data_IF_724584591804
#
_entry.id   IF_724584591804
#
_cell.length_a   1.000
_cell.length_b   1.000
_cell.length_c   1.000
_cell.angle_alpha   90.00
_cell.angle_beta   90.00
_cell.angle_gamma   90.00
#
_symmetry.space_group_name_H-M   'P 1'
#
loop_
_entity.id
_entity.type
_entity.pdbx_description
1 polymer ?
#
# COMPACT_ATOMS: atom_id res chain seq x y z
N UNK A 1 24.62 -104.76 24.71
CA UNK A 1 24.84 -106.01 24.20
C UNK A 1 22.87 -106.11 22.97
N UNK A 2 23.41 -105.82 21.97
CA UNK A 2 22.50 -106.20 20.62
C UNK A 2 21.27 -105.56 19.86
N UNK A 3 22.24 -105.11 18.99
CA UNK A 3 21.51 -104.57 17.57
C UNK A 3 19.66 -104.71 17.27
N UNK A 4 19.31 -104.03 16.75
CA UNK A 4 18.45 -104.36 15.68
C UNK A 4 18.07 -103.37 14.35
N UNK A 5 18.36 -103.10 13.06
CA UNK A 5 18.27 -101.98 12.40
C UNK A 5 17.09 -102.73 11.96
N UNK A 6 16.32 -101.59 11.08
CA UNK A 6 15.11 -101.77 10.45
C UNK A 6 14.98 -100.72 9.19
N UNK A 7 15.25 -100.61 8.54
CA UNK A 7 15.21 -99.76 7.14
C UNK A 7 13.79 -99.64 6.72
N UNK A 8 13.46 -98.53 6.49
CA UNK A 8 12.12 -98.33 5.96
C UNK A 8 12.33 -97.25 5.03
N UNK A 9 11.78 -97.40 3.43
CA UNK A 9 12.23 -96.45 2.72
C UNK A 9 11.13 -95.58 2.71
N UNK A 10 11.46 -94.63 2.50
CA UNK A 10 10.90 -92.76 2.26
C UNK A 10 10.68 -92.68 0.43
N UNK A 11 8.94 -93.32 0.31
CA UNK A 11 8.31 -92.61 -0.91
C UNK A 11 8.20 -91.01 -0.53
N UNK A 12 8.87 -90.31 -1.50
CA UNK A 12 9.16 -89.17 -1.54
C UNK A 12 7.54 -88.84 -2.74
N UNK A 13 6.27 -88.13 -1.82
CA UNK A 13 5.25 -87.50 -3.20
C UNK A 13 5.95 -85.62 -3.48
N UNK A 14 5.97 -85.89 -4.87
CA UNK A 14 6.21 -84.48 -4.85
C UNK A 14 4.59 -84.01 -5.39
N UNK A 15 4.51 -82.91 -4.13
CA UNK A 15 3.33 -82.06 -4.38
C UNK A 15 4.14 -81.19 -4.86
N UNK A 16 3.29 -81.07 -6.12
CA UNK A 16 3.61 -79.81 -6.98
C UNK A 16 2.39 -78.58 -7.05
N UNK A 17 2.67 -77.68 -5.85
CA UNK A 17 2.70 -76.49 -5.62
C UNK A 17 2.31 -75.70 -6.86
N UNK A 18 1.49 -75.39 -7.23
CA UNK A 18 0.60 -74.55 -8.21
C UNK A 18 0.61 -72.96 -7.23
N UNK A 19 1.32 -72.07 -8.06
CA UNK A 19 1.00 -71.03 -6.98
C UNK A 19 -0.23 -70.43 -8.03
N UNK A 20 -1.32 -70.07 -6.57
CA UNK A 20 -2.52 -69.17 -7.15
C UNK A 20 -2.18 -68.03 -7.19
N UNK A 21 -2.07 -67.78 -8.36
CA UNK A 21 -2.15 -66.12 -8.84
C UNK A 21 -3.25 -65.37 -7.87
N UNK A 22 -3.01 -64.40 -7.34
CA UNK A 22 -4.02 -63.94 -6.67
C UNK A 22 -4.52 -62.78 -7.61
N UNK A 23 -5.24 -63.09 -8.15
CA UNK A 23 -5.82 -61.43 -8.92
C UNK A 23 -6.07 -60.34 -8.17
N UNK A 24 -5.24 -59.81 -7.61
CA UNK A 24 -6.16 -58.41 -7.13
C UNK A 24 -7.50 -58.05 -7.63
N UNK A 25 -8.11 -58.11 -6.99
CA UNK A 25 -9.60 -56.91 -7.24
C UNK A 25 -8.73 -55.68 -8.10
N UNK A 26 -9.95 -54.97 -9.18
CA UNK A 26 -9.69 -53.44 -9.94
C UNK A 26 -10.02 -52.94 -8.41
N UNK A 27 -8.97 -51.57 -8.80
CA UNK A 27 -9.18 -50.86 -7.32
C UNK A 27 -10.60 -50.56 -7.64
N UNK A 28 -10.93 -49.41 -6.53
CA UNK A 28 -12.52 -49.08 -6.83
C UNK A 28 -12.49 -47.68 -7.41
N UNK A 29 -13.78 -47.55 -8.06
CA UNK A 29 -13.81 -46.55 -9.25
C UNK A 29 -13.14 -45.13 -8.61
N UNK A 30 -12.46 -44.07 -9.23
CA UNK A 30 -12.01 -43.23 -8.28
C UNK A 30 -13.14 -42.08 -8.64
N UNK A 31 -13.73 -41.28 -7.34
CA UNK A 31 -14.90 -40.50 -7.53
C UNK A 31 -14.36 -39.41 -8.60
N UNK A 32 -15.34 -39.37 -9.17
CA UNK A 32 -15.19 -37.97 -10.00
C UNK A 32 -14.66 -36.65 -9.59
N UNK A 33 -14.17 -35.78 -10.16
CA UNK A 33 -14.03 -34.50 -9.59
C UNK A 33 -14.71 -34.28 -9.46
N UNK A 34 -15.63 -33.21 -8.64
CA UNK A 34 -16.11 -32.15 -8.41
C UNK A 34 -15.76 -30.49 -8.95
N UNK A 35 -14.14 -30.49 -9.37
CA UNK A 35 -13.97 -29.24 -9.84
C UNK A 35 -14.04 -29.67 -10.78
N UNK A 36 -14.79 -28.45 -12.21
CA UNK A 36 -14.72 -28.63 -13.43
C UNK A 36 -13.36 -28.19 -14.22
N UNK A 37 -13.35 -29.08 -15.46
CA UNK A 37 -12.00 -29.11 -16.01
C UNK A 37 -12.13 -27.37 -15.91
N UNK A 38 -13.29 -26.60 -16.57
CA UNK A 38 -12.95 -24.83 -17.17
C UNK A 38 -14.29 -24.62 -16.42
N UNK A 39 -14.29 -23.79 -15.67
CA UNK A 39 -15.32 -22.91 -15.01
C UNK A 39 -15.94 -21.37 -15.67
N UNK A 40 -16.90 -21.06 -15.76
CA UNK A 40 -16.98 -19.75 -16.22
C UNK A 40 -17.83 -18.97 -15.40
N UNK A 41 -17.65 -18.30 -14.82
CA UNK A 41 -18.40 -17.15 -13.55
C UNK A 41 -19.36 -16.60 -14.46
N UNK A 42 -20.82 -16.32 -13.88
CA UNK A 42 -21.57 -15.49 -14.41
C UNK A 42 -21.28 -13.75 -13.98
N UNK A 43 -20.60 -13.28 -14.64
CA UNK A 43 -20.53 -11.92 -14.42
C UNK A 43 -21.49 -10.91 -14.70
N UNK A 44 -22.28 -11.20 -14.29
CA UNK A 44 -23.53 -10.56 -14.54
C UNK A 44 -24.47 -9.81 -13.28
N UNK A 45 -24.70 -8.39 -13.05
CA UNK A 45 -24.61 -7.34 -11.90
C UNK A 45 -23.76 -6.77 -11.26
N UNK A 46 -22.56 -6.93 -11.94
CA UNK A 46 -20.87 -6.17 -11.34
C UNK A 46 -21.54 -4.75 -11.79
N UNK A 47 -21.35 -4.14 -10.67
CA UNK A 47 -21.78 -2.55 -10.73
C UNK A 47 -20.43 -1.48 -11.49
N UNK A 48 -18.94 -2.42 -11.55
CA UNK A 48 -17.81 -1.99 -12.55
C UNK A 48 -17.43 -2.74 -13.35
N UNK A 49 -16.38 -2.56 -13.88
CA UNK A 49 -15.57 -3.46 -14.70
C UNK A 49 -14.07 -3.10 -14.45
N UNK A 50 -13.39 -4.36 -14.44
CA UNK A 50 -11.97 -4.09 -14.06
C UNK A 50 -11.06 -4.54 -15.28
N UNK A 51 -9.51 -3.53 -15.23
CA UNK A 51 -8.75 -3.93 -16.04
C UNK A 51 -7.44 -3.86 -15.60
N UNK A 52 -6.79 -5.08 -16.11
CA UNK A 52 -5.51 -5.21 -15.93
C UNK A 52 -4.19 -4.54 -16.86
N UNK A 53 -4.00 -3.71 -16.59
CA UNK A 53 -2.80 -3.03 -18.12
C UNK A 53 -1.18 -2.95 -17.64
N UNK A 54 -0.93 -2.65 -18.13
CA UNK A 54 0.95 -2.63 -17.99
C UNK A 54 1.45 -1.25 -19.04
N UNK A 55 1.47 -0.24 -17.92
CA UNK A 55 1.68 1.12 -18.24
C UNK A 55 2.73 1.51 -19.37
N UNK A 56 3.11 1.23 -20.03
CA UNK A 56 4.62 2.02 -20.79
C UNK A 56 5.43 3.30 -19.98
N UNK A 57 6.60 3.20 -19.32
CA UNK A 57 6.97 4.41 -18.77
C UNK A 57 8.03 4.88 -19.88
N UNK A 58 8.53 5.85 -19.92
CA UNK A 58 9.57 6.85 -20.55
C UNK A 58 10.41 6.10 -20.86
N UNK A 59 11.23 5.26 -19.97
CA UNK A 59 12.36 4.52 -20.01
C UNK A 59 12.03 3.26 -20.39
N UNK A 60 11.09 2.85 -21.38
CA UNK A 60 10.09 1.42 -21.65
C UNK A 60 10.18 0.69 -20.79
N UNK A 61 10.37 0.89 -19.23
CA UNK A 61 9.67 0.07 -18.27
C UNK A 61 8.31 -0.46 -18.30
N UNK A 62 7.72 -1.26 -17.60
CA UNK A 62 5.87 -1.18 -17.82
C UNK A 62 5.65 -1.45 -16.46
N UNK A 63 4.38 -0.48 -15.53
CA UNK A 63 4.11 -0.73 -14.76
C UNK A 63 2.78 -1.23 -14.44
N UNK A 64 2.68 -2.37 -13.66
CA UNK A 64 1.21 -2.74 -13.43
C UNK A 64 0.20 -1.93 -12.81
N UNK A 65 -0.81 -2.08 -13.40
CA UNK A 65 -1.80 -0.90 -12.42
C UNK A 65 -2.91 -2.00 -12.76
N UNK A 66 -3.95 -1.95 -11.63
CA UNK A 66 -5.76 -2.24 -11.69
C UNK A 66 -6.19 -1.37 -11.88
N UNK A 67 -7.37 -0.80 -13.02
CA UNK A 67 -8.56 0.28 -12.86
C UNK A 67 -9.64 -0.45 -13.06
N UNK A 68 -10.51 0.13 -11.80
CA UNK A 68 -12.29 -0.36 -11.59
C UNK A 68 -12.25 1.11 -12.13
N UNK A 69 -13.48 0.65 -13.11
CA UNK A 69 -14.39 1.56 -13.86
C UNK A 69 -15.84 1.31 -13.60
N UNK A 70 -16.49 2.28 -12.62
CA UNK A 70 -18.03 1.65 -12.58
C UNK A 70 -19.00 2.01 -13.61
N UNK A 71 -19.94 0.92 -13.15
CA UNK A 71 -20.63 0.92 -14.86
C UNK A 71 -21.42 1.95 -15.02
N UNK A 72 -21.29 2.52 -16.09
CA UNK A 72 -22.07 3.33 -17.19
C UNK A 72 -21.37 5.11 -16.43
N UNK A 73 -20.16 4.74 -16.35
CA UNK A 73 -19.29 5.96 -15.66
C UNK A 73 -19.05 6.49 -17.27
N UNK A 74 -19.15 7.94 -17.54
CA UNK A 74 -19.15 9.06 -18.17
C UNK A 74 -18.78 9.99 -18.22
N UNK A 75 -17.79 10.98 -18.43
CA UNK A 75 -17.03 11.73 -18.05
C UNK A 75 -16.89 11.67 -16.49
N UNK A 76 -15.69 10.47 -15.57
CA UNK A 76 -15.66 10.77 -14.65
C UNK A 76 -14.15 10.99 -14.15
N UNK A 77 -14.55 11.26 -13.13
CA UNK A 77 -12.37 11.85 -12.14
C UNK A 77 -11.68 10.60 -12.06
N UNK A 78 -10.44 10.51 -12.09
CA UNK A 78 -9.35 9.26 -11.68
C UNK A 78 -9.30 9.51 -10.59
N UNK A 79 -9.26 8.66 -9.50
CA UNK A 79 -8.34 8.51 -8.67
C UNK A 79 -7.38 7.51 -8.47
N UNK A 80 -5.82 7.81 -8.74
CA UNK A 80 -4.97 6.89 -8.73
C UNK A 80 -3.80 6.60 -7.28
N UNK A 81 -4.12 5.70 -6.95
CA UNK A 81 -2.65 5.10 -5.65
C UNK A 81 -1.56 5.04 -6.46
N UNK A 82 -0.67 4.90 -6.04
CA UNK A 82 0.96 4.03 -6.38
C UNK A 82 1.42 3.55 -5.20
N UNK A 83 1.36 1.71 -5.27
CA UNK A 83 1.58 1.63 -3.99
C UNK A 83 2.97 0.58 -3.76
N UNK A 84 3.58 0.24 -3.06
CA UNK A 84 4.71 -1.02 -2.87
C UNK A 84 3.78 -1.71 -1.88
N UNK A 85 2.64 -2.70 -2.17
CA UNK A 85 1.58 -3.16 -1.29
C UNK A 85 0.92 -3.99 -2.00
N UNK A 86 0.90 -4.25 -3.33
CA UNK A 86 0.34 -4.88 -4.23
C UNK A 86 -1.01 -4.41 -4.87
N UNK A 87 -1.11 -3.68 -5.77
CA UNK A 87 -2.32 -3.47 -6.34
C UNK A 87 -3.04 -4.21 -6.70
N UNK A 88 -3.20 -5.68 -6.71
CA UNK A 88 -4.11 -6.76 -6.47
C UNK A 88 -4.66 -6.82 -5.42
N UNK A 89 -4.40 -7.08 -4.12
CA UNK A 89 -4.55 -6.99 -2.78
C UNK A 89 -5.71 -6.06 -2.61
N UNK A 90 -4.80 -4.94 -2.68
CA UNK A 90 -5.44 -3.58 -2.49
C UNK A 90 -7.08 -3.58 -3.30
N UNK A 91 -7.36 -3.53 -4.74
CA UNK A 91 -7.89 -3.86 -5.54
C UNK A 91 -9.55 -4.67 -5.48
N UNK A 92 -8.71 -6.12 -4.13
CA UNK A 92 -9.88 -7.04 -4.26
C UNK A 92 -9.60 -8.01 -3.01
N UNK A 93 -9.90 -6.88 -1.71
CA UNK A 93 -10.19 -7.12 -0.69
C UNK A 93 -11.41 -8.12 -0.34
N UNK A 94 -12.45 -8.20 -0.84
CA UNK A 94 -13.30 -9.06 -0.88
C UNK A 94 -14.14 -9.82 -2.00
N UNK A 95 -14.40 -10.79 -2.43
CA UNK A 95 -14.91 -11.12 -3.21
C UNK A 95 -16.35 -10.85 -3.35
N UNK A 96 -16.85 -9.40 -4.37
CA UNK A 96 -17.62 -8.95 -4.74
C UNK A 96 -18.62 -8.52 -5.92
N UNK A 97 -19.78 -8.14 -6.66
CA UNK A 97 -19.94 -7.39 -7.62
C UNK A 97 -20.08 -6.27 -7.27
N UNK A 98 -20.03 -5.79 -6.25
CA UNK A 98 -19.78 -4.53 -5.80
C UNK A 98 -18.65 -3.82 -5.95
N UNK A 99 -18.35 -2.64 -6.27
CA UNK A 99 -16.75 -1.74 -6.56
C UNK A 99 -16.33 -1.72 -4.89
N UNK A 100 -17.45 -0.98 -3.95
CA UNK A 100 -17.41 -0.75 -2.97
C UNK A 100 -16.68 -1.49 -1.90
N UNK A 101 -17.31 -3.34 -1.94
CA UNK A 101 -17.34 -3.90 -1.08
C UNK A 101 -15.28 -4.55 -1.49
N UNK A 102 -15.16 -4.62 -2.83
CA UNK A 102 -13.55 -4.94 -3.17
C UNK A 102 -13.05 -3.81 -2.95
N UNK A 103 -12.97 -3.00 -2.40
CA UNK A 103 -11.98 -1.54 -2.68
C UNK A 103 -11.98 -1.56 -0.89
N UNK A 104 -12.80 -1.80 -0.03
CA UNK A 104 -13.13 -1.73 1.57
C UNK A 104 -11.46 -2.41 2.28
N UNK A 105 -10.19 -1.39 2.21
CA UNK A 105 -9.03 -1.58 3.17
C UNK A 105 -8.88 -0.53 3.19
N UNK A 106 -7.32 -0.95 3.69
CA UNK A 106 -6.26 -0.35 3.48
C UNK A 106 -5.82 1.05 2.33
N UNK A 107 -5.45 2.34 2.34
CA UNK A 107 -5.68 3.40 1.30
C UNK A 107 -6.52 3.32 0.28
N UNK A 108 -7.80 2.87 0.57
CA UNK A 108 -8.85 3.37 0.25
C UNK A 108 -10.17 4.29 0.93
N UNK A 109 -11.06 4.96 -0.07
CA UNK A 109 -11.48 5.41 0.94
C UNK A 109 -13.35 5.15 -0.02
N UNK A 110 -13.18 3.87 -0.05
CA UNK A 110 -14.05 2.88 -0.44
C UNK A 110 -15.16 3.40 -0.58
N UNK A 111 -15.44 4.60 0.15
CA UNK A 111 -17.35 4.87 0.46
C UNK A 111 -17.66 6.08 0.13
N UNK A 112 -16.20 6.74 -0.29
CA UNK A 112 -16.15 8.19 -0.93
C UNK A 112 -16.02 7.98 -2.93
N UNK A 113 -15.11 7.14 -2.83
CA UNK A 113 -14.73 7.14 -3.71
C UNK A 113 -15.77 5.89 -5.01
N UNK A 114 -16.24 5.31 -4.53
CA UNK A 114 -17.09 4.10 -5.55
C UNK A 114 -18.54 4.62 -5.35
N UNK A 115 -19.22 5.16 -4.57
CA UNK A 115 -20.30 5.78 -4.33
C UNK A 115 -20.67 7.16 -4.92
N UNK A 116 -19.32 7.68 -5.44
CA UNK A 116 -19.19 9.10 -6.20
C UNK A 116 -19.17 8.93 -7.70
N UNK A 117 -18.29 7.69 -8.05
CA UNK A 117 -18.41 7.56 -9.31
C UNK A 117 -16.84 7.74 -9.61
N UNK A 118 -16.21 7.83 -8.85
CA UNK A 118 -14.66 7.45 -9.42
C UNK A 118 -14.08 6.58 -10.22
N UNK A 119 -13.45 6.72 -11.09
CA UNK A 119 -12.51 5.50 -12.00
C UNK A 119 -11.17 5.55 -10.57
N UNK A 120 -11.20 4.00 -10.16
CA UNK A 120 -10.36 3.49 -9.29
C UNK A 120 -8.57 3.60 -9.99
N UNK A 121 -7.57 3.38 -9.60
CA UNK A 121 -6.33 2.96 -9.99
C UNK A 121 -5.41 3.14 -9.44
N UNK A 122 -5.04 1.86 -8.83
CA UNK A 122 -4.24 1.29 -8.05
C UNK A 122 -2.83 0.97 -8.63
N UNK A 123 -1.69 1.39 -9.07
CA UNK A 123 -0.66 0.93 -9.49
C UNK A 123 0.60 0.10 -8.30
N UNK A 124 1.25 -0.79 -8.89
CA UNK A 124 2.43 -1.56 -8.07
C UNK A 124 3.44 -0.33 -8.13
N UNK A 125 4.11 0.31 -7.18
CA UNK A 125 5.27 0.80 -7.91
C UNK A 125 6.62 0.24 -8.42
N UNK A 126 7.65 0.69 -9.36
CA UNK A 126 8.35 0.24 -9.69
C UNK A 126 9.31 -0.62 -9.27
N UNK A 127 9.38 -1.65 -10.04
CA UNK A 127 10.18 -3.25 -9.17
C UNK A 127 9.60 -4.13 -7.84
N UNK A 128 7.99 -3.45 -8.43
CA UNK A 128 7.25 -4.93 -6.93
C UNK A 128 6.07 -4.93 -7.65
N UNK A 129 5.58 -6.30 -7.00
CA UNK A 129 4.83 -7.37 -7.90
C UNK A 129 4.65 -6.84 -9.38
N UNK A 130 3.68 -6.99 -10.07
CA UNK A 130 3.74 -7.08 -11.84
C UNK A 130 4.22 -6.10 -12.08
N UNK A 131 4.64 -4.72 -11.62
CA UNK A 131 5.42 -3.37 -12.41
C UNK A 131 7.09 -4.61 -12.56
N UNK A 132 7.46 -3.74 -13.69
CA UNK A 132 8.79 -4.01 -14.01
C UNK A 132 9.94 -2.92 -13.19
N UNK A 133 11.02 -3.53 -14.07
CA UNK A 133 12.31 -2.42 -13.14
C UNK A 133 12.27 -3.03 -11.73
N UNK A 134 13.82 -1.98 -11.10
CA UNK A 134 14.46 -2.43 -10.02
C UNK A 134 13.10 -1.86 -9.13
N UNK A 135 13.25 -2.15 -8.07
CA UNK A 135 12.88 -1.52 -6.46
C UNK A 135 13.97 -0.22 -5.52
N UNK A 136 13.53 0.43 -5.39
CA UNK A 136 14.45 1.47 -4.38
C UNK A 136 13.65 2.08 -4.11
N UNK A 137 13.72 1.68 -2.07
CA UNK A 137 13.01 1.86 -1.46
C UNK A 137 13.23 3.22 -1.04
N UNK A 138 12.23 4.15 -0.75
CA UNK A 138 11.79 5.92 -0.82
C UNK A 138 12.84 6.19 -2.00
N UNK A 139 12.72 5.53 -3.19
CA UNK A 139 13.66 6.12 -4.11
C UNK A 139 13.26 7.96 -4.37
N UNK A 140 14.49 8.23 -4.24
CA UNK A 140 14.73 9.70 -4.35
C UNK A 140 14.56 10.70 -5.35
N UNK A 141 13.75 11.67 -6.03
CA UNK A 141 13.83 12.12 -7.19
C UNK A 141 15.29 12.52 -7.79
N UNK A 142 15.41 12.75 -9.17
CA UNK A 142 16.72 13.03 -10.00
C UNK A 142 17.79 13.89 -8.65
N UNK A 143 18.79 13.77 -8.74
CA UNK A 143 19.26 14.90 -7.84
C UNK A 143 20.89 14.23 -6.98
N UNK A 144 21.69 14.09 -6.31
CA UNK A 144 23.05 13.57 -5.83
C UNK A 144 22.34 12.37 -5.64
N UNK A 145 21.40 11.69 -5.00
CA UNK A 145 20.88 10.37 -4.07
C UNK A 145 20.50 9.68 -5.19
N UNK A 146 19.49 9.85 -6.81
CA UNK A 146 19.75 9.49 -7.84
C UNK A 146 20.11 10.27 -9.26
N UNK A 147 20.96 9.80 -9.77
CA UNK A 147 21.70 10.59 -10.60
C UNK A 147 21.08 10.14 -12.07
N UNK A 148 20.04 9.00 -12.04
CA UNK A 148 19.07 8.98 -13.10
C UNK A 148 18.13 10.00 -13.45
N UNK A 149 17.44 9.63 -14.80
CA UNK A 149 16.21 10.66 -15.08
C UNK A 149 14.53 9.88 -14.59
N UNK A 150 14.80 9.10 -13.79
CA UNK A 150 13.80 7.82 -13.48
C UNK A 150 13.47 8.07 -11.90
N UNK A 151 12.40 8.19 -11.46
CA UNK A 151 12.10 8.80 -10.03
C UNK A 151 10.15 8.08 -9.93
N UNK A 152 9.65 8.36 -9.08
CA UNK A 152 8.50 8.28 -8.41
C UNK A 152 7.13 9.16 -9.26
N UNK A 153 8.02 10.75 -9.05
CA UNK A 153 7.68 12.16 -9.89
C UNK A 153 7.43 11.66 -10.92
N UNK A 154 8.47 11.36 -12.00
CA UNK A 154 8.26 10.93 -13.52
C UNK A 154 7.56 9.69 -13.62
N UNK A 155 7.44 8.48 -13.13
CA UNK A 155 6.49 7.42 -13.15
C UNK A 155 5.23 8.06 -12.88
N UNK A 156 4.67 9.06 -11.72
CA UNK A 156 3.20 9.42 -11.75
C UNK A 156 3.11 10.41 -13.51
N UNK A 157 3.51 11.06 -13.58
CA UNK A 157 3.62 11.75 -15.13
C UNK A 157 3.34 10.98 -16.00
N UNK A 158 4.27 9.78 -16.22
CA UNK A 158 3.72 8.95 -17.25
C UNK A 158 2.87 7.95 -17.05
N UNK A 159 2.19 7.58 -15.79
CA UNK A 159 1.02 6.86 -15.62
C UNK A 159 0.23 7.61 -15.68
N UNK A 160 -0.13 8.76 -15.28
CA UNK A 160 -1.37 9.54 -15.52
C UNK A 160 -1.04 10.54 -17.24
N UNK A 161 -0.29 10.62 -17.79
CA UNK A 161 -0.21 10.96 -19.37
C UNK A 161 -1.09 9.78 -20.00
N UNK A 162 -0.51 8.58 -19.57
CA UNK A 162 -1.36 7.45 -20.25
C UNK A 162 -2.41 7.36 -20.12
N UNK A 163 -3.15 6.96 -18.17
CA UNK A 163 -4.33 7.18 -18.08
C UNK A 163 -5.46 7.98 -18.58
N UNK A 164 -5.11 9.83 -19.21
CA UNK A 164 -5.99 10.36 -19.63
C UNK A 164 -6.09 10.25 -21.42
N UNK A 165 -4.92 9.54 -21.94
CA UNK A 165 -5.21 9.40 -23.39
C UNK A 165 -5.89 7.75 -23.70
N UNK A 166 -6.01 6.85 -22.47
CA UNK A 166 -6.45 5.52 -22.48
C UNK A 166 -7.87 5.10 -22.09
N UNK A 167 -8.38 5.88 -20.77
CA UNK A 167 -9.89 6.39 -20.51
C UNK A 167 -10.94 7.17 -20.95
N UNK A 168 -11.62 6.53 -21.93
CA UNK A 168 -12.13 7.60 -22.58
C UNK A 168 -13.97 7.20 -21.89
N UNK A 169 -13.86 6.56 -20.50
CA UNK A 169 -15.14 7.31 -19.81
C UNK A 169 -14.37 8.12 -18.74
N UNK A 170 -13.10 8.95 -18.75
CA UNK A 170 -12.90 9.84 -17.90
C UNK A 170 -13.00 11.54 -18.25
N UNK A 171 -13.04 12.30 -17.23
CA UNK A 171 -13.18 13.50 -17.63
C UNK A 171 -11.74 14.38 -18.10
N UNK A 172 -10.44 13.60 -17.99
CA UNK A 172 -9.56 14.18 -17.87
C UNK A 172 -8.76 14.82 -16.63
N UNK A 173 -9.32 14.96 -15.74
CA UNK A 173 -8.88 14.90 -14.21
C UNK A 173 -8.66 13.62 -13.51
N UNK A 174 -7.50 14.30 -12.68
CA UNK A 174 -7.07 12.78 -12.00
C UNK A 174 -6.35 13.35 -10.32
N UNK A 175 -6.39 12.72 -9.26
CA UNK A 175 -6.32 13.18 -8.31
C UNK A 175 -5.37 11.94 -7.92
N UNK A 176 -4.43 12.29 -6.91
CA UNK A 176 -3.75 11.12 -6.42
C UNK A 176 -3.93 11.29 -5.34
N UNK A 177 -4.17 9.69 -4.11
CA UNK A 177 -4.68 9.51 -2.79
C UNK A 177 -4.00 8.47 -2.50
N UNK A 178 -3.49 8.60 -1.17
CA UNK A 178 -2.57 7.55 -0.54
C UNK A 178 -2.11 7.75 0.89
N UNK A 179 -1.68 6.90 1.62
CA UNK A 179 -1.63 6.55 2.83
C UNK A 179 0.23 6.04 3.46
N UNK A 180 0.89 6.72 4.17
CA UNK A 180 2.01 6.64 4.68
C UNK A 180 3.29 6.52 3.25
N UNK A 181 3.51 5.23 2.82
CA UNK A 181 4.36 5.08 1.65
C UNK A 181 3.47 5.68 0.45
N UNK A 182 1.94 5.24 0.10
CA UNK A 182 1.71 5.56 -0.77
C UNK A 182 0.92 7.05 -0.76
N UNK A 183 1.10 7.72 0.58
CA UNK A 183 1.01 9.07 0.56
C UNK A 183 2.25 10.02 0.72
N UNK A 184 3.78 9.46 0.24
CA UNK A 184 5.08 9.69 -0.08
C UNK A 184 4.69 9.43 -1.53
N UNK A 185 4.94 8.68 -2.11
CA UNK A 185 4.42 8.92 -4.23
C UNK A 185 3.37 10.22 -4.14
N UNK A 186 2.34 9.86 -3.32
CA UNK A 186 1.38 11.63 -3.65
C UNK A 186 2.13 12.31 -3.99
N UNK A 187 3.39 13.07 -2.57
CA UNK A 187 4.02 13.87 -2.55
C UNK A 187 4.79 14.07 -3.74
N UNK A 188 5.22 12.79 -3.95
CA UNK A 188 6.55 13.02 -5.24
C UNK A 188 5.59 13.39 -6.69
N UNK A 189 4.34 13.07 -6.72
CA UNK A 189 3.50 13.37 -7.62
C UNK A 189 3.12 15.03 -7.86
N UNK A 190 3.37 16.03 -6.61
CA UNK A 190 3.51 17.60 -6.89
C UNK A 190 5.07 17.99 -7.13
N UNK A 191 5.85 17.01 -7.45
CA UNK A 191 7.63 17.27 -8.00
C UNK A 191 7.09 17.59 -9.81
N UNK A 192 6.84 18.96 -10.22
CA UNK A 192 7.08 18.56 -11.62
C UNK A 192 5.43 17.87 -12.01
N UNK A 193 4.44 18.23 -11.87
CA UNK A 193 3.28 17.61 -12.05
C UNK A 193 3.10 17.81 -13.24
N UNK A 194 1.94 16.58 -13.59
CA UNK A 194 1.74 16.29 -14.91
C UNK A 194 0.34 17.57 -14.82
N UNK A 195 -0.47 18.12 -16.14
CA UNK A 195 -1.16 18.86 -15.99
C UNK A 195 -2.43 18.59 -15.67
N UNK A 196 -2.75 17.33 -15.69
CA UNK A 196 -4.15 16.66 -15.32
C UNK A 196 -4.10 16.03 -14.36
N UNK A 197 -3.14 16.62 -13.54
CA UNK A 197 -3.15 16.43 -11.61
C UNK A 197 -3.82 17.71 -11.14
N UNK A 198 -5.30 17.47 -10.58
CA UNK A 198 -5.86 18.63 -10.08
C UNK A 198 -6.16 18.30 -8.57
N UNK A 199 -5.73 17.60 -7.76
CA UNK A 199 -5.99 17.01 -6.50
C UNK A 199 -4.50 16.05 -6.00
N UNK A 200 -4.43 16.16 -4.88
CA UNK A 200 -3.53 15.56 -4.41
C UNK A 200 -3.57 15.57 -2.41
N UNK A 201 -4.15 14.09 -2.22
CA UNK A 201 -4.73 13.99 -1.05
C UNK A 201 -3.74 12.68 -0.01
N UNK A 202 -2.12 13.41 -0.03
CA UNK A 202 -1.39 12.42 0.76
C UNK A 202 -1.72 12.44 2.43
N UNK A 203 -1.75 11.34 3.09
CA UNK A 203 -2.56 11.14 4.17
C UNK A 203 -1.54 10.16 4.97
N UNK A 204 -0.47 10.73 6.11
CA UNK A 204 0.67 10.33 6.73
C UNK A 204 1.26 9.90 6.08
N UNK A 205 1.66 11.07 5.42
CA UNK A 205 2.75 10.80 4.75
C UNK A 205 4.35 10.51 5.17
N UNK A 206 5.47 9.40 4.91
CA UNK A 206 6.79 9.89 4.94
C UNK A 206 7.55 10.73 4.32
N UNK A 207 8.47 11.52 5.10
CA UNK A 207 8.49 12.97 4.35
C UNK A 207 10.10 12.85 4.65
N UNK A 208 10.36 12.48 6.03
CA UNK A 208 11.94 12.82 6.31
C UNK A 208 11.79 11.99 7.87
N UNK A 209 12.49 10.92 7.26
CA UNK A 209 12.59 9.47 7.70
C UNK A 209 14.17 9.73 8.71
N UNK A 210 14.89 10.66 8.80
CA UNK A 210 15.08 11.09 10.39
C UNK A 210 14.68 12.04 11.55
N UNK A 211 13.59 12.75 10.88
CA UNK A 211 13.27 14.21 12.14
C UNK A 211 12.07 12.96 12.58
N UNK A 212 10.87 12.45 12.27
CA UNK A 212 9.84 11.61 13.19
C UNK A 212 9.00 10.42 12.06
N UNK A 213 9.51 10.73 10.87
CA UNK A 213 8.93 9.53 10.23
C UNK A 213 9.37 8.44 9.51
N UNK A 214 8.56 6.94 9.84
CA UNK A 214 9.24 5.87 9.47
C UNK A 214 10.67 5.26 10.02
N UNK A 215 12.08 6.08 10.28
CA UNK A 215 12.95 5.18 10.45
C UNK A 215 13.81 5.57 11.53
N UNK A 216 13.64 6.93 11.81
CA UNK A 216 14.37 7.89 13.26
C UNK A 216 13.56 8.78 13.92
N UNK A 217 13.16 9.13 14.84
CA UNK A 217 12.36 9.80 15.81
C UNK A 217 13.53 10.86 16.22
N UNK A 218 13.83 12.47 15.78
CA UNK A 218 14.91 13.00 15.60
C UNK A 218 16.14 12.00 16.59
N UNK A 219 16.32 11.09 15.19
CA UNK A 219 17.80 10.49 15.96
C UNK A 219 17.50 9.26 16.73
N UNK A 220 16.71 9.01 17.26
CA UNK A 220 15.84 7.59 17.62
C UNK A 220 15.72 7.03 16.58
N UNK A 221 16.54 5.71 16.42
CA UNK A 221 15.93 4.43 15.47
C UNK A 221 14.79 3.83 16.08
N UNK A 222 14.00 3.59 15.42
CA UNK A 222 12.51 2.99 15.34
C UNK A 222 13.01 1.20 14.82
N UNK A 223 13.32 0.94 16.24
CA UNK A 223 13.78 -0.24 15.65
C UNK A 223 12.57 -1.67 15.12
N UNK A 224 11.37 -1.35 15.50
CA UNK A 224 10.04 -1.98 14.76
C UNK A 224 9.85 -2.10 13.23
N UNK A 225 10.39 -1.11 12.93
CA UNK A 225 10.53 -0.90 11.26
C UNK A 225 11.87 -1.45 10.58
N UNK A 226 12.38 -2.73 11.07
CA UNK A 226 13.36 -3.41 10.73
C UNK A 226 12.40 -4.96 10.24
N UNK A 227 11.45 -5.27 10.60
CA UNK A 227 10.35 -5.99 10.23
C UNK A 227 10.04 -5.19 8.61
N UNK A 228 9.41 -4.18 9.11
CA UNK A 228 9.01 -3.13 7.47
C UNK A 228 10.07 -3.35 6.53
N UNK A 229 11.27 -3.04 6.59
CA UNK A 229 12.22 -2.98 5.94
C UNK A 229 12.63 -4.55 5.30
N UNK A 230 12.59 -5.50 6.14
CA UNK A 230 13.22 -7.12 5.63
C UNK A 230 12.20 -6.95 4.61
N UNK A 231 10.56 -7.31 5.20
CA UNK A 231 9.43 -7.57 4.15
C UNK A 231 9.81 -6.60 3.10
N UNK A 232 9.73 -5.38 3.10
CA UNK A 232 10.02 -4.71 1.23
C UNK A 232 10.41 -4.83 0.29
N UNK A 233 12.56 -5.53 1.08
CA UNK A 233 12.80 -5.50 0.31
C UNK A 233 13.87 -6.54 0.38
N UNK A 234 13.09 -7.61 1.34
CA UNK A 234 13.65 -9.31 1.08
C UNK A 234 13.30 -9.65 -0.64
N UNK A 235 12.26 -9.88 -0.71
CA UNK A 235 11.32 -10.07 -1.82
C UNK A 235 10.72 -8.88 -2.66
N UNK A 236 10.76 -9.64 -4.23
CA UNK A 236 9.93 -8.80 -5.25
C UNK A 236 8.46 -8.60 -4.79
N UNK A 237 7.73 -9.16 -4.12
CA UNK A 237 6.48 -9.85 -3.72
C UNK A 237 5.86 -9.23 -2.36
N UNK A 238 7.27 -9.41 -1.58
CA UNK A 238 6.61 -8.75 -0.10
C UNK A 238 6.42 -10.33 0.70
N UNK A 239 6.85 -11.39 0.17
CA UNK A 239 6.56 -13.34 0.64
C UNK A 239 7.50 -13.33 1.53
N UNK A 240 8.53 -12.95 1.49
CA UNK A 240 9.51 -13.14 3.05
C UNK A 240 8.99 -12.28 3.96
N UNK A 241 8.55 -13.48 4.65
CA UNK A 241 7.91 -12.80 5.95
C UNK A 241 9.26 -12.70 6.76
N UNK A 242 8.68 -11.45 8.05
CA UNK A 242 9.85 -11.56 9.32
C UNK A 242 8.93 -12.79 10.42
N UNK A 243 9.83 -13.05 11.30
CA UNK A 243 9.68 -14.37 12.03
C UNK A 243 10.22 -13.64 13.68
N UNK A 244 9.22 -13.79 14.22
CA UNK A 244 9.13 -13.40 15.99
C UNK A 244 9.62 -15.06 16.23
N UNK A 245 10.50 -14.73 17.55
CA UNK A 245 11.32 -15.76 18.50
C UNK A 245 10.48 -15.81 19.97
N UNK A 246 9.84 -14.64 20.26
CA UNK A 246 9.47 -14.45 21.25
C UNK A 246 8.18 -14.05 21.09
N UNK A 247 6.56 -14.04 21.66
CA UNK A 247 5.37 -13.52 21.58
C UNK A 247 5.20 -12.01 22.03
N UNK A 248 6.21 -11.48 22.73
CA UNK A 248 6.62 -10.53 23.04
C UNK A 248 7.16 -9.39 22.12
N UNK A 249 7.43 -8.69 21.42
CA UNK A 249 8.29 -7.81 20.72
C UNK A 249 9.42 -7.10 21.58
N UNK A 250 9.08 -6.80 22.76
CA UNK A 250 9.99 -6.52 23.80
C UNK A 250 10.59 -7.33 24.24
N UNK A 251 10.08 -8.08 24.92
CA UNK A 251 11.55 -9.02 25.24
C UNK A 251 11.87 -9.90 23.56
N UNK A 252 11.53 -9.58 22.73
CA UNK A 252 12.84 -10.24 21.69
C UNK A 252 13.42 -8.78 21.60
N UNK A 253 13.03 -7.80 21.46
CA UNK A 253 14.35 -6.57 21.39
C UNK A 253 15.36 -6.65 22.82
N UNK A 254 14.82 -7.24 23.71
CA UNK A 254 15.69 -6.91 25.00
C UNK A 254 16.83 -8.20 24.88
N UNK A 255 16.18 -9.19 24.79
CA UNK A 255 17.03 -10.48 24.28
C UNK A 255 18.27 -10.52 23.55
N UNK A 256 17.59 -10.18 22.74
CA UNK A 256 18.97 -9.60 21.87
C UNK A 256 19.98 -8.09 21.45
N UNK A 257 19.39 -7.60 22.34
CA UNK A 257 20.05 -6.27 22.90
C UNK A 257 20.37 -4.86 21.84
N UNK A 258 20.37 -5.57 20.70
CA UNK A 258 20.39 -3.98 19.87
C UNK A 258 20.00 -4.29 18.45
N UNK A 259 18.88 -3.22 17.82
CA UNK A 259 18.75 -3.53 16.60
C UNK A 259 19.66 -4.13 15.87
N UNK A 260 21.28 -3.57 15.80
CA UNK A 260 22.04 -4.16 14.42
C UNK A 260 22.12 -5.78 14.75
N UNK A 261 22.04 -6.39 16.09
CA UNK A 261 21.81 -7.68 16.14
C UNK A 261 20.85 -8.03 15.87
N UNK A 262 19.51 -8.01 16.19
CA UNK A 262 18.54 -8.50 15.55
C UNK A 262 18.62 -8.38 13.89
N UNK A 263 18.88 -7.09 13.40
CA UNK A 263 18.99 -7.35 11.86
C UNK A 263 20.36 -8.61 11.35
N UNK A 264 20.75 -8.33 11.67
CA UNK A 264 22.31 -9.43 11.67
C UNK A 264 21.25 -11.23 11.85
N UNK A 265 21.22 -11.49 12.42
CA UNK A 265 19.97 -12.77 12.54
C UNK A 265 19.03 -13.07 11.71
N UNK A 266 18.13 -12.27 11.12
CA UNK A 266 17.74 -11.78 10.00
C UNK A 266 18.12 -11.88 8.48
N UNK A 267 19.77 -11.69 8.65
CA UNK A 267 20.51 -11.58 7.55
C UNK A 267 19.87 -9.45 6.82
N UNK A 268 19.94 -9.04 7.44
CA UNK A 268 19.28 -8.15 6.91
C UNK A 268 20.18 -7.20 6.34
N UNK A 269 21.79 -7.58 6.72
CA UNK A 269 23.20 -6.65 5.92
C UNK A 269 22.69 -7.24 4.28
N UNK A 270 22.38 -7.60 3.30
CA UNK A 270 22.60 -7.97 2.35
C UNK A 270 20.92 -7.23 1.58
N UNK A 271 20.24 -6.32 2.49
CA UNK A 271 19.54 -5.32 2.25
C UNK A 271 19.72 -3.77 2.05
N UNK A 272 19.59 -3.43 0.84
CA UNK A 272 20.43 -1.72 0.46
C UNK A 272 19.65 -0.87 1.12
N UNK A 273 18.51 -0.80 1.17
CA UNK A 273 18.29 0.03 2.39
C UNK A 273 18.68 0.21 3.85
N UNK A 274 18.61 -1.07 4.40
CA UNK A 274 18.76 -0.80 5.63
C UNK A 274 20.76 -0.63 5.65
N UNK A 275 21.25 -0.86 4.79
CA UNK A 275 22.91 -0.83 4.39
C UNK A 275 23.23 1.04 4.90
N UNK A 276 21.94 1.60 4.08
CA UNK A 276 22.07 3.03 3.92
C UNK A 276 21.56 3.53 5.18
N UNK A 277 20.82 3.27 5.86
CA UNK A 277 20.17 3.59 8.08
C UNK A 277 21.55 3.21 8.50
N UNK A 278 22.51 2.37 8.22
CA UNK A 278 23.48 1.66 9.01
C UNK A 278 24.52 2.56 9.02
N UNK A 279 24.78 3.47 7.76
CA UNK A 279 25.89 4.21 6.78
C UNK A 279 25.59 5.35 6.96
N UNK A 280 24.49 5.77 7.68
CA UNK A 280 23.83 7.22 8.02
C UNK A 280 22.51 7.92 8.77
N UNK A 281 23.00 7.44 10.61
CA UNK A 281 22.62 7.32 11.87
C UNK A 281 23.07 8.69 11.49
N UNK A 282 23.34 9.62 11.66
CA UNK A 282 22.87 11.02 11.76
C UNK A 282 22.06 12.14 10.99
N UNK A 283 21.93 13.07 11.04
CA UNK A 283 20.88 13.77 10.16
C UNK A 283 22.13 14.30 9.21
N UNK A 284 22.67 13.66 8.37
CA UNK A 284 23.46 14.16 7.39
C UNK A 284 22.67 14.50 5.78
N UNK A 285 23.53 15.09 4.54
CA UNK A 285 22.90 15.38 3.13
C UNK A 285 22.39 14.09 2.85
N UNK A 286 22.41 12.72 3.27
CA UNK A 286 21.89 11.15 2.77
C UNK A 286 20.05 11.83 3.30
N UNK A 287 19.53 12.33 4.24
CA UNK A 287 18.37 12.79 4.69
C UNK A 287 18.18 13.76 4.41
N UNK A 288 18.57 15.11 4.58
CA UNK A 288 18.41 16.30 3.84
C UNK A 288 18.15 16.30 2.52
N UNK A 289 18.61 15.72 1.68
CA UNK A 289 18.68 15.43 0.06
C UNK A 289 17.53 14.82 -0.71
N UNK A 290 17.03 14.51 0.18
CA UNK A 290 15.72 12.83 0.41
C UNK A 290 14.70 13.71 1.15
N UNK A 291 14.53 14.98 1.59
CA UNK A 291 13.65 15.41 2.57
C UNK A 291 12.57 15.71 1.66
N UNK A 292 11.39 15.79 1.76
CA UNK A 292 10.08 15.61 0.95
C UNK A 292 9.57 17.52 0.98
N UNK A 293 9.62 17.80 2.06
CA UNK A 293 9.24 19.01 1.87
C UNK A 293 10.02 20.19 2.12
N UNK A 294 11.53 19.84 2.34
CA UNK A 294 12.23 20.81 1.60
C UNK A 294 11.93 20.90 0.01
N UNK A 295 11.60 19.84 -0.76
CA UNK A 295 11.77 19.78 -2.21
C UNK A 295 10.74 20.36 -2.38
N UNK A 296 9.55 20.26 -1.57
CA UNK A 296 8.41 20.78 -2.10
C UNK A 296 8.11 22.36 -1.67
N UNK A 297 8.92 23.08 -0.74
CA UNK A 297 9.44 24.30 -0.60
C UNK A 297 10.18 24.86 -1.69
N UNK A 298 11.24 23.88 -2.56
CA UNK A 298 11.83 25.30 -3.79
C UNK A 298 10.91 25.01 -4.95
N UNK A 299 9.74 23.69 -4.64
CA UNK A 299 8.85 23.36 -6.21
C UNK A 299 7.59 24.72 -6.07
N UNK A 300 7.33 25.57 -7.15
CA UNK A 300 5.76 25.69 -7.63
C UNK A 300 4.67 25.33 -7.21
N UNK A 301 3.86 25.96 -6.46
CA UNK A 301 2.45 25.10 -6.04
C UNK A 301 1.53 25.41 -7.07
N UNK A 302 1.18 24.23 -7.59
CA UNK A 302 0.63 23.80 -8.63
C UNK A 302 -0.82 23.17 -8.18
N UNK A 303 -0.35 21.88 -7.43
CA UNK A 303 -1.96 21.33 -7.08
C UNK A 303 -2.56 21.45 -5.71
N UNK A 304 -3.71 21.70 -5.85
CA UNK A 304 -4.74 21.72 -5.41
C UNK A 304 -4.17 20.34 -4.07
N UNK A 305 -3.76 20.49 -2.93
CA UNK A 305 -3.44 19.65 -1.99
C UNK A 305 -4.28 19.57 -0.62
N UNK A 306 -4.59 18.71 -0.32
CA UNK A 306 -5.37 18.19 1.25
C UNK A 306 -4.29 17.32 2.19
N UNK A 307 -3.39 18.23 2.95
CA UNK A 307 -2.56 17.11 4.06
C UNK A 307 -3.51 16.43 4.77
N UNK A 308 -3.46 15.23 5.35
CA UNK A 308 -4.22 14.51 6.26
C UNK A 308 -3.52 14.31 7.26
N UNK A 309 -3.58 14.54 8.56
CA UNK A 309 -2.69 14.26 9.93
C UNK A 309 -3.31 13.61 10.48
N UNK A 310 -2.92 12.80 11.37
CA UNK A 310 -3.01 11.95 12.24
C UNK A 310 -2.59 12.23 13.56
N UNK A 311 -3.38 12.54 14.66
CA UNK A 311 -2.72 13.00 16.01
C UNK A 311 -2.04 12.03 16.88
N UNK A 312 -2.08 11.07 16.88
CA UNK A 312 -1.93 9.72 16.93
C UNK A 312 -0.64 8.80 16.20
N UNK A 313 -0.58 9.43 15.06
CA UNK A 313 0.22 8.61 14.11
C UNK A 313 2.08 8.02 14.77
N UNK A 314 1.77 6.42 15.25
CA UNK A 314 3.72 6.01 15.28
C UNK A 314 4.13 5.60 14.63
N UNK A 315 4.14 6.37 13.08
CA UNK A 315 5.07 6.43 12.12
C UNK A 315 5.14 7.45 11.49
N UNK A 316 4.62 8.25 11.10
CA UNK A 316 4.59 8.93 10.05
C UNK A 316 4.55 10.82 10.58
N UNK A 317 4.44 10.79 12.43
CA UNK A 317 3.99 12.11 12.88
C UNK A 317 4.22 13.66 12.66
N UNK A 318 5.60 13.47 11.69
CA UNK A 318 6.35 14.99 11.30
C UNK A 318 5.81 15.26 9.75
N UNK A 319 5.43 14.44 9.17
CA UNK A 319 5.04 14.80 7.81
C UNK A 319 4.21 15.59 6.83
N UNK A 320 3.31 15.38 7.47
CA UNK A 320 1.98 16.72 7.01
C UNK A 320 2.17 17.85 7.31
N UNK A 321 2.77 17.64 9.11
CA UNK A 321 2.93 19.20 9.29
C UNK A 321 4.39 19.90 8.51
N UNK A 322 5.10 19.34 8.44
CA UNK A 322 6.28 19.79 7.83
C UNK A 322 6.49 20.24 6.11
N UNK A 323 5.44 19.39 5.37
CA UNK A 323 4.57 19.88 4.42
C UNK A 323 3.82 21.30 4.28
N UNK A 324 2.81 20.92 5.15
CA UNK A 324 2.24 22.23 5.53
C UNK A 324 2.87 23.65 5.65
N UNK A 325 3.94 23.60 6.62
CA UNK A 325 4.99 24.36 6.91
C UNK A 325 5.55 25.34 5.57
N UNK A 326 6.05 24.09 4.57
CA UNK A 326 6.89 24.38 3.62
C UNK A 326 5.96 25.06 2.39
N UNK A 327 4.77 24.79 2.25
CA UNK A 327 3.92 24.76 1.39
C UNK A 327 2.92 26.12 1.24
N UNK A 328 2.23 26.00 2.41
CA UNK A 328 1.15 27.19 2.69
C UNK A 328 1.80 28.91 2.64
N UNK A 329 2.82 28.70 3.30
CA UNK A 329 3.63 29.90 2.72
C UNK A 329 3.36 30.27 1.12
N UNK A 330 3.23 29.64 0.17
CA UNK A 330 2.71 30.15 -1.14
C UNK A 330 1.27 30.41 -1.53
N UNK A 331 0.67 29.58 -0.34
CA UNK A 331 -1.12 29.53 -0.92
C UNK A 331 -1.65 31.24 -0.10
N UNK A 332 -1.36 31.89 -0.83
CA UNK A 332 -2.11 33.29 -0.28
C UNK A 332 -3.35 33.60 0.01
N UNK A 333 -3.94 32.74 -1.00
CA UNK A 333 -5.78 33.67 -1.36
C UNK A 333 -5.92 32.23 -0.76
N UNK A 334 -5.54 31.40 0.04
CA UNK A 334 -6.03 29.87 0.66
C UNK A 334 -6.77 28.91 0.28
N UNK A 335 -6.44 29.03 -1.27
CA UNK A 335 -7.23 28.16 -2.38
C UNK A 335 -6.73 26.75 -2.68
N UNK A 336 -5.53 26.13 -2.10
CA UNK A 336 -5.12 25.33 -2.71
C UNK A 336 -4.21 24.48 -1.47
N UNK A 337 -4.32 24.71 -0.54
CA UNK A 337 -3.40 23.93 0.78
C UNK A 337 -3.83 24.15 1.64
N UNK A 338 -4.79 22.98 2.46
CA UNK A 338 -5.67 22.57 3.53
C UNK A 338 -4.84 21.44 4.20
N UNK A 339 -5.39 21.55 5.58
CA UNK A 339 -4.72 20.51 6.57
C UNK A 339 -6.04 20.19 7.06
N UNK A 340 -6.24 19.05 7.30
CA UNK A 340 -7.21 18.10 8.13
C UNK A 340 -6.00 17.00 9.33
N UNK A 341 -7.01 17.25 10.48
CA UNK A 341 -5.52 17.01 11.81
C UNK A 341 -7.19 15.90 12.59
N UNK A 342 -7.06 14.55 12.51
CA UNK A 342 -8.10 13.59 13.20
C UNK A 342 -7.37 12.70 14.41
N UNK A 343 -8.24 12.42 15.42
CA UNK A 343 -7.31 12.19 16.61
C UNK A 343 -7.39 10.27 16.22
N UNK A 344 -6.80 9.81 15.24
CA UNK A 344 -6.39 8.72 14.60
C UNK A 344 -4.84 8.28 14.54
N UNK A 345 -4.59 6.72 14.64
CA UNK A 345 -3.00 6.13 14.15
C UNK A 345 -3.21 6.48 12.77
N UNK A 346 -2.20 5.84 12.93
CA UNK A 346 -1.46 5.51 11.62
C UNK A 346 -2.83 5.12 10.47
N UNK A 347 -3.04 5.68 9.61
CA UNK A 347 -4.13 4.48 8.40
C UNK A 347 -5.69 4.54 9.12
N UNK A 348 -5.76 5.30 10.76
CA UNK A 348 -7.11 5.78 11.00
C UNK A 348 -7.92 6.34 10.69
N UNK A 349 -7.76 7.07 9.48
CA UNK A 349 -8.66 8.23 8.90
C UNK A 349 -9.41 7.42 7.64
N UNK A 350 -9.37 6.51 7.92
CA UNK A 350 -10.44 5.90 6.27
C UNK A 350 -11.10 4.57 7.21
N UNK A 351 -10.94 4.27 8.76
CA UNK A 351 -11.75 3.25 9.25
C UNK A 351 -12.81 4.00 10.07
N UNK A 352 -13.16 3.06 11.28
CA UNK A 352 -13.94 3.83 12.48
C UNK A 352 -13.37 4.55 13.49
N UNK A 353 -13.20 5.87 13.63
CA UNK A 353 -12.55 6.95 14.03
C UNK A 353 -13.39 7.44 15.75
N UNK A 354 -14.17 6.54 15.94
CA UNK A 354 -14.95 6.41 17.03
C UNK A 354 -14.48 6.54 17.91
N UNK A 355 -13.05 6.09 18.23
CA UNK A 355 -12.13 5.84 19.39
C UNK A 355 -10.34 5.61 18.95
N UNK A 356 -9.60 5.58 20.24
CA UNK A 356 -8.12 5.29 20.20
C UNK A 356 -8.09 4.96 20.92
N UNK A 357 -7.70 3.66 21.11
CA UNK A 357 -7.39 2.15 22.27
C UNK A 357 -9.12 2.61 23.13
N UNK A 358 -8.37 2.93 24.68
CA UNK A 358 -9.55 3.46 25.42
C UNK A 358 -10.74 4.01 25.23
N UNK A 359 -10.06 5.39 24.64
CA UNK A 359 -10.68 6.84 24.30
C UNK A 359 -11.79 6.81 23.72
N UNK A 360 -12.71 6.81 23.89
CA UNK A 360 -13.88 7.52 22.99
C UNK A 360 -13.92 8.93 22.96
N UNK A 361 -14.35 9.04 21.59
CA UNK A 361 -14.50 10.52 20.60
C UNK A 361 -15.98 11.09 20.92
N UNK A 362 -17.17 10.12 20.89
CA UNK A 362 -18.47 10.08 20.98
C UNK A 362 -19.13 10.35 19.54
N UNK A 363 -18.22 10.51 18.77
CA UNK A 363 -18.77 9.99 16.99
C UNK A 363 -17.46 9.13 16.14
N UNK A 364 -18.35 9.03 15.07
CA UNK A 364 -17.04 8.14 13.87
C UNK A 364 -16.07 9.57 13.44
N UNK A 365 -15.32 9.97 13.69
CA UNK A 365 -14.29 11.24 13.32
C UNK A 365 -14.09 10.48 12.10
N UNK A 366 -13.24 9.63 11.53
CA UNK A 366 -12.68 9.72 10.26
C UNK A 366 -14.11 9.55 9.06
N UNK A 367 -15.08 8.39 9.33
CA UNK A 367 -16.55 8.49 9.00
C UNK A 367 -16.92 10.60 8.65
N UNK A 368 -16.62 10.74 9.46
CA UNK A 368 -17.27 12.76 9.59
C UNK A 368 -15.87 13.37 8.72
N UNK A 369 -14.68 12.80 8.61
CA UNK A 369 -13.54 13.08 7.80
C UNK A 369 -14.06 12.90 6.35
N UNK A 370 -14.30 12.12 6.21
CA UNK A 370 -14.40 11.53 4.57
C UNK A 370 -15.46 12.42 3.98
N UNK A 371 -16.67 12.41 4.60
CA UNK A 371 -17.73 13.03 4.43
C UNK A 371 -17.81 14.26 4.57
N UNK A 372 -17.50 15.20 5.33
CA UNK A 372 -17.07 16.57 5.34
C UNK A 372 -16.11 17.56 5.33
N UNK A 373 -14.83 17.02 4.69
CA UNK A 373 -13.31 16.96 4.19
C UNK A 373 -12.85 16.69 2.69
N UNK A 374 -12.98 15.40 2.82
CA UNK A 374 -12.46 14.12 1.96
C UNK A 374 -13.17 14.39 0.59
N UNK A 375 -14.63 14.24 1.22
CA UNK A 375 -15.60 14.19 -0.59
C UNK A 375 -15.83 15.46 -0.53
N UNK A 376 -15.96 16.84 -0.12
CA UNK A 376 -16.02 18.03 -0.79
C UNK A 376 -14.47 18.58 -1.40
N UNK A 377 -13.75 18.05 -0.79
CA UNK A 377 -12.12 18.28 -1.64
C UNK A 377 -12.01 18.28 -2.88
N UNK A 378 -12.12 16.15 -2.96
CA UNK A 378 -12.19 15.96 -3.92
C UNK A 378 -13.14 16.05 -5.31
N UNK A 379 -14.49 16.41 -4.73
CA UNK A 379 -15.70 16.72 -5.61
C UNK A 379 -15.25 18.00 -6.19
N UNK A 380 -14.62 18.95 -5.83
CA UNK A 380 -14.22 20.58 -6.22
C UNK A 380 -13.47 20.64 -7.25
N UNK A 381 -12.61 20.00 -6.80
CA UNK A 381 -11.32 19.63 -7.48
C UNK A 381 -11.72 19.07 -9.24
N UNK A 382 -12.03 17.58 -8.95
CA UNK A 382 -12.34 17.01 -9.46
C UNK A 382 -13.15 16.64 -10.77
N UNK A 383 -14.59 16.78 -9.82
CA UNK A 383 -15.73 16.71 -10.85
C UNK A 383 -16.14 18.15 -11.78
N UNK A 384 -16.98 17.68 -12.45
CA UNK A 384 -17.80 18.78 -13.70
C UNK A 384 -18.64 20.02 -13.08
N UNK A 385 -19.25 19.46 -12.61
CA UNK A 385 -20.19 20.19 -12.03
C UNK A 385 -20.39 20.51 -10.39
N UNK A 386 -19.03 20.42 -9.72
CA UNK A 386 -19.29 20.42 -8.27
C UNK A 386 -19.53 21.64 -7.38
N UNK A 387 -19.82 21.44 -6.16
CA UNK A 387 -20.45 22.54 -5.73
C UNK A 387 -19.01 23.22 -4.84
N UNK A 388 -19.36 24.83 -4.66
CA UNK A 388 -17.92 25.60 -4.43
C UNK A 388 -17.43 25.13 -3.19
N UNK A 389 -16.40 24.89 -2.83
CA UNK A 389 -15.72 24.40 -1.92
C UNK A 389 -15.49 25.44 -0.81
N UNK A 390 -16.49 24.76 0.52
CA UNK A 390 -16.52 25.17 1.41
C UNK A 390 -15.87 24.92 2.99
N UNK A 391 -14.03 24.64 2.22
CA UNK A 391 -13.45 24.06 3.55
C UNK A 391 -12.68 25.43 4.27
N UNK A 392 -12.41 24.82 5.38
CA UNK A 392 -11.21 26.15 6.45
C UNK A 392 -9.63 25.64 5.54
N UNK A 393 -9.34 26.53 5.76
CA UNK A 393 -7.78 26.31 5.59
C UNK A 393 -7.21 25.16 6.68
N UNK A 394 -7.56 24.69 7.64
CA UNK A 394 -7.44 24.17 8.67
C UNK A 394 -8.53 23.07 9.40
N UNK A 395 -9.21 22.33 9.16
CA UNK A 395 -10.10 21.53 10.36
C UNK A 395 -9.19 20.66 10.68
N UNK A 396 -9.37 20.61 12.59
CA UNK A 396 -8.70 20.06 13.37
C UNK A 396 -9.87 19.19 14.60
N UNK A 397 -9.70 18.17 14.75
CA UNK A 397 -10.50 17.53 15.79
C UNK A 397 -10.02 18.04 17.04
N UNK A 398 -10.65 18.81 18.47
CA UNK A 398 -9.78 19.19 19.30
C UNK A 398 -10.42 18.27 20.35
N UNK A 399 -9.60 17.72 20.76
CA UNK A 399 -9.57 16.28 21.88
C UNK A 399 -9.75 16.78 23.10
N UNK A 400 -11.06 16.05 24.25
CA UNK A 400 -11.19 16.71 25.08
C UNK A 400 -12.81 17.74 25.11
N UNK A 401 -12.88 18.44 24.34
CA UNK A 401 -14.16 19.24 23.85
C UNK A 401 -15.08 18.13 22.95
N UNK A 402 -14.35 17.26 22.09
CA UNK A 402 -14.23 16.65 20.96
C UNK A 402 -15.27 16.99 19.60
N UNK A 403 -14.81 18.31 19.48
CA UNK A 403 -15.53 18.49 18.39
C UNK A 403 -14.28 18.71 17.28
N UNK A 404 -14.92 19.16 16.14
CA UNK A 404 -14.47 19.27 14.93
C UNK A 404 -13.96 21.24 14.74
N UNK A 405 -12.88 22.09 15.15
CA UNK A 405 -12.76 23.37 14.58
C UNK A 405 -12.01 23.44 13.24
N UNK A 406 -13.06 24.81 12.58
CA UNK A 406 -12.31 25.42 11.62
C UNK A 406 -11.34 26.40 11.99
N UNK A 407 -10.35 26.78 11.34
CA UNK A 407 -9.50 27.24 11.49
C UNK A 407 -8.95 28.23 10.72
N UNK A 408 -8.08 29.52 10.79
CA UNK A 408 -7.63 30.22 9.60
C UNK A 408 -6.63 29.57 9.10
N UNK A 409 -5.95 30.03 8.30
CA UNK A 409 -4.21 29.98 8.25
C UNK A 409 -3.29 29.75 9.07
#
# INVERSE_FOLDING_TARGET
>A
MWRLRAVLGAAAICAIAMPLACVAAPPPPALPAETPAEFHPLETGFDYSERHVDIPMRDGVKLHAIIMIPQGAAHAPILLTRTPYNAEDLSAHRHSSHMVAMLDGYDNASDIESEDGYIRVIEDVRGKYGSQGAYIMNRPWKGPLNPTEIDHATDTYDTIDWLVHHLPQSNGRVGLLGISYDGFTTLMGLINPHPALRAAVPMNPMVDGWMGDDWFHRGAFRQINLSYIYEQEATRTNDAKWWETHYDDYDMYLAVGSAGALARSHGMEQLGFYQKLVAHPAYDSFWQDQAVDRKLAAEPLRVPTLLVHSLWDQEDIYGDIAVYKAIKPKDTDNSRVFLAMGPWHHGGEIRDGSALGQVRWGSDTALWFRQHVLRPFLDHFLKDDAPPLGLAPVTAFETGTNEWRRLPA
#
